data_IF_247206099471
#
_entry.id   IF_247206099471
#
_cell.length_a   1.000
_cell.length_b   1.000
_cell.length_c   1.000
_cell.angle_alpha   90.00
_cell.angle_beta   90.00
_cell.angle_gamma   90.00
#
_symmetry.space_group_name_H-M   'P 1'
#
loop_
_entity.id
_entity.type
_entity.pdbx_description
1 polymer ?
#
# COMPACT_ATOMS: atom_id res chain seq x y z
N UNK A 1 -2.34 41.32 12.28
CA UNK A 1 -3.07 39.97 11.16
C UNK A 1 -3.71 39.78 10.02
N UNK A 2 -3.06 40.46 8.77
CA UNK A 2 -3.52 40.23 7.68
C UNK A 2 -2.82 39.26 6.01
N UNK A 3 -1.48 38.84 6.93
CA UNK A 3 -0.20 38.40 6.45
C UNK A 3 0.03 36.75 5.92
N UNK A 4 -1.06 36.19 6.52
CA UNK A 4 -1.49 34.54 6.66
C UNK A 4 -2.79 34.36 5.12
N UNK A 5 -3.54 34.83 5.05
CA UNK A 5 -4.01 34.79 3.84
C UNK A 5 -3.39 35.09 2.75
N UNK A 6 -2.58 36.20 2.45
CA UNK A 6 -1.64 36.74 1.34
C UNK A 6 -0.57 35.32 1.15
N UNK A 7 0.08 35.05 1.75
CA UNK A 7 1.33 33.99 2.22
C UNK A 7 0.60 31.93 1.23
N UNK A 8 -0.94 32.31 1.61
CA UNK A 8 -1.41 30.98 0.78
C UNK A 8 -1.52 30.94 -0.02
N UNK A 9 -1.92 32.33 -0.72
CA UNK A 9 -2.92 33.03 -2.13
C UNK A 9 -1.26 32.66 -3.14
N UNK A 10 -0.48 32.62 -2.70
CA UNK A 10 1.04 32.33 -3.67
C UNK A 10 1.72 30.96 -3.65
N UNK A 11 1.13 29.90 -3.35
CA UNK A 11 1.78 28.35 -4.33
C UNK A 11 1.20 28.61 -5.86
N UNK A 12 2.17 29.16 -6.52
CA UNK A 12 2.16 28.90 -8.03
C UNK A 12 0.87 27.85 -8.20
N UNK A 13 0.07 27.94 -8.93
CA UNK A 13 -0.79 27.28 -9.27
C UNK A 13 -0.92 25.83 -9.95
N UNK A 14 0.65 26.31 -10.59
CA UNK A 14 1.69 24.57 -10.78
C UNK A 14 1.84 23.86 -9.30
N UNK A 15 2.33 24.18 -8.18
CA UNK A 15 2.60 23.55 -7.31
C UNK A 15 1.22 23.07 -7.14
N UNK A 16 -0.09 23.68 -7.02
CA UNK A 16 -1.12 22.94 -6.32
C UNK A 16 -1.37 21.87 -7.22
N UNK A 17 -0.71 21.73 -8.59
CA UNK A 17 -1.41 21.18 -9.62
C UNK A 17 -0.61 19.77 -9.36
N UNK A 18 0.42 20.25 -9.24
CA UNK A 18 1.64 19.65 -9.27
C UNK A 18 1.13 18.35 -7.68
N UNK A 19 0.83 19.06 -6.99
CA UNK A 19 0.36 18.63 -5.47
C UNK A 19 -0.65 17.78 -5.64
N UNK A 20 -1.92 17.99 -5.93
CA UNK A 20 -3.15 17.41 -6.54
C UNK A 20 -3.03 16.34 -7.40
N UNK A 21 -1.93 16.35 -8.53
CA UNK A 21 -2.03 15.27 -9.58
C UNK A 21 -0.91 14.36 -9.95
N UNK A 22 0.09 14.61 -9.12
CA UNK A 22 1.57 13.63 -8.24
C UNK A 22 0.47 12.74 -8.20
N UNK A 23 0.07 12.99 -7.05
CA UNK A 23 -0.86 11.57 -5.87
C UNK A 23 -1.53 10.60 -6.93
N UNK A 24 -2.31 11.21 -7.92
CA UNK A 24 -4.00 10.51 -8.81
C UNK A 24 -3.07 9.55 -9.59
N UNK A 25 -1.67 10.09 -10.37
CA UNK A 25 -1.82 8.95 -11.52
C UNK A 25 -1.36 7.66 -10.75
N UNK A 26 -0.34 7.80 -9.25
CA UNK A 26 -0.17 6.55 -8.75
C UNK A 26 -1.03 5.49 -7.92
N UNK A 27 -1.86 6.28 -7.96
CA UNK A 27 -3.05 5.72 -6.94
C UNK A 27 -4.24 4.91 -8.77
N UNK A 28 -4.01 5.86 -9.69
CA UNK A 28 -4.65 4.48 -11.12
C UNK A 28 -3.54 3.60 -11.39
N UNK A 29 -2.45 4.13 -11.44
CA UNK A 29 -1.39 2.63 -12.14
C UNK A 29 -1.01 1.85 -10.85
N UNK A 30 -0.78 2.74 -9.74
CA UNK A 30 0.05 1.89 -8.71
C UNK A 30 -1.00 0.77 -8.23
N UNK A 31 -2.26 1.06 -7.80
CA UNK A 31 -3.27 -0.19 -7.42
C UNK A 31 -2.89 -1.37 -8.12
N UNK A 32 -3.28 -1.53 -9.29
CA UNK A 32 -3.26 -2.84 -9.94
C UNK A 32 -1.72 -3.28 -10.07
N UNK A 33 -0.79 -2.36 -10.33
CA UNK A 33 0.42 -2.48 -9.84
C UNK A 33 1.22 -3.65 -9.02
N UNK A 34 0.75 -2.65 -7.93
CA UNK A 34 0.76 -3.22 -6.28
C UNK A 34 0.39 -4.80 -6.10
N UNK A 35 -1.12 -5.03 -6.54
CA UNK A 35 -1.65 -5.91 -6.11
C UNK A 35 -1.05 -7.49 -7.23
N UNK A 36 -0.37 -6.66 -8.20
CA UNK A 36 0.22 -7.57 -9.14
C UNK A 36 1.41 -7.80 -9.10
N UNK A 37 2.40 -7.57 -8.37
CA UNK A 37 3.59 -7.44 -7.64
C UNK A 37 3.50 -7.87 -6.83
N UNK A 38 2.55 -7.72 -5.40
CA UNK A 38 2.29 -8.70 -4.33
C UNK A 38 2.08 -10.03 -4.34
N UNK A 39 0.96 -10.25 -5.63
CA UNK A 39 0.55 -11.65 -5.78
C UNK A 39 1.69 -12.05 -6.64
N UNK A 40 2.15 -11.42 -7.67
CA UNK A 40 3.60 -12.17 -7.72
C UNK A 40 4.99 -13.09 -7.38
N UNK A 41 4.84 -12.05 -6.28
CA UNK A 41 5.60 -12.36 -5.15
C UNK A 41 5.32 -13.52 -4.00
N UNK A 42 3.75 -13.74 -3.63
CA UNK A 42 3.63 -14.35 -2.71
C UNK A 42 3.17 -15.98 -3.58
N UNK A 43 3.01 -15.93 -5.07
CA UNK A 43 2.49 -17.08 -5.50
C UNK A 43 3.61 -18.33 -5.86
N UNK A 44 3.63 -19.58 -5.83
CA UNK A 44 4.36 -20.73 -5.59
C UNK A 44 4.66 -20.71 -7.31
N UNK A 45 4.12 -20.29 -8.40
CA UNK A 45 4.26 -20.83 -9.97
C UNK A 45 5.38 -20.20 -10.23
N UNK A 46 6.05 -20.64 -11.13
CA UNK A 46 7.52 -19.76 -12.08
C UNK A 46 6.68 -19.20 -12.98
N UNK A 47 6.33 -17.75 -13.15
CA UNK A 47 5.93 -16.55 -14.14
C UNK A 47 7.07 -17.36 -15.11
N UNK A 48 6.14 -17.75 -16.66
CA UNK A 48 6.75 -17.10 -17.65
C UNK A 48 7.53 -15.62 -17.67
N UNK A 49 8.46 -14.91 -18.30
CA UNK A 49 8.86 -13.89 -18.25
C UNK A 49 8.12 -13.40 -19.63
N UNK A 50 8.20 -14.55 -20.66
CA UNK A 50 7.74 -13.87 -22.01
C UNK A 50 6.38 -14.36 -22.44
N UNK A 51 5.79 -15.15 -21.82
CA UNK A 51 4.09 -15.47 -21.61
C UNK A 51 3.27 -14.89 -20.49
N UNK A 52 3.39 -13.04 -20.84
CA UNK A 52 2.87 -12.25 -19.83
C UNK A 52 1.08 -13.00 -19.58
N UNK A 53 0.86 -13.55 -21.00
CA UNK A 53 -1.16 -13.76 -20.82
C UNK A 53 -1.39 -14.74 -20.06
N UNK A 54 -0.32 -16.08 -20.46
CA UNK A 54 -0.57 -16.88 -19.35
C UNK A 54 0.22 -17.05 -17.86
N UNK A 55 1.14 -15.72 -17.64
CA UNK A 55 1.55 -15.89 -16.32
C UNK A 55 0.25 -14.76 -15.50
N UNK A 56 -0.78 -14.13 -16.29
CA UNK A 56 -1.60 -12.93 -15.76
C UNK A 56 -2.87 -13.79 -15.63
N UNK A 57 -3.25 -14.94 -16.36
CA UNK A 57 -4.44 -16.06 -15.93
C UNK A 57 -3.87 -16.90 -14.36
N UNK A 58 -2.24 -17.33 -14.35
CA UNK A 58 -2.30 -17.85 -13.17
C UNK A 58 -2.78 -17.07 -12.13
N UNK A 59 -2.02 -15.69 -11.93
CA UNK A 59 -2.44 -14.65 -10.98
C UNK A 59 -3.59 -14.42 -10.84
N UNK A 60 -4.48 -13.96 -11.64
CA UNK A 60 -5.94 -13.97 -11.65
C UNK A 60 -6.98 -14.77 -12.12
N UNK A 61 -7.98 -14.56 -11.12
CA UNK A 61 -9.26 -15.42 -11.19
C UNK A 61 -9.62 -15.10 -12.33
N UNK A 62 -10.76 -15.87 -13.17
CA UNK A 62 -11.17 -15.95 -14.25
C UNK A 62 -12.51 -14.74 -13.74
N UNK A 63 -12.73 -14.85 -13.14
CA UNK A 63 -13.58 -13.86 -12.45
C UNK A 63 -13.09 -12.03 -12.63
N UNK A 64 -11.89 -12.11 -12.03
CA UNK A 64 -11.24 -10.74 -12.00
C UNK A 64 -10.98 -10.36 -13.33
N UNK A 65 -10.63 -11.45 -14.33
CA UNK A 65 -10.31 -10.75 -15.56
C UNK A 65 -11.04 -10.57 -16.45
N UNK A 66 -12.87 -10.76 -15.77
CA UNK A 66 -13.62 -10.41 -17.16
C UNK A 66 -14.26 -9.21 -16.00
N UNK A 67 -13.97 -8.74 -15.24
CA UNK A 67 -14.10 -7.45 -14.57
C UNK A 67 -12.75 -6.38 -13.74
N UNK A 68 -12.15 -5.94 -14.82
CA UNK A 68 -10.62 -5.64 -14.16
C UNK A 68 -11.07 -4.23 -12.61
N UNK A 69 -12.17 -3.41 -12.96
CA UNK A 69 -12.68 -2.60 -12.37
C UNK A 69 -12.72 -3.08 -10.86
N UNK A 70 -13.12 -3.81 -10.70
CA UNK A 70 -13.67 -4.72 -9.46
C UNK A 70 -11.87 -5.20 -8.24
N UNK A 71 -10.92 -4.72 -9.43
CA UNK A 71 -9.85 -4.85 -8.32
C UNK A 71 -9.96 -3.47 -7.79
N UNK A 72 -10.18 -2.32 -7.93
CA UNK A 72 -10.50 -1.12 -7.32
C UNK A 72 -11.22 -1.24 -6.35
N UNK A 73 -12.64 -2.14 -6.04
CA UNK A 73 -13.39 -2.13 -5.76
C UNK A 73 -12.78 -3.27 -4.19
N UNK A 74 -11.93 -3.73 -4.49
CA UNK A 74 -11.32 -4.57 -3.17
C UNK A 74 -11.54 -3.35 -1.83
N UNK A 75 -12.10 -4.48 -0.64
CA UNK A 75 -12.76 -3.20 0.27
C UNK A 75 -11.49 -2.97 1.40
N UNK A 76 -11.68 -1.88 1.74
CA UNK A 76 -10.71 -1.31 2.40
C UNK A 76 -9.50 -0.49 1.85
N UNK A 77 -8.84 -1.16 -0.07
CA UNK A 77 -7.74 -1.39 -0.28
C UNK A 77 -7.61 0.47 -0.77
N UNK A 78 -8.65 1.18 -1.13
CA UNK A 78 -8.51 2.54 -1.52
C UNK A 78 -8.20 3.46 -0.06
N UNK A 79 -9.35 2.92 0.83
CA UNK A 79 -8.87 3.64 2.34
C UNK A 79 -7.30 3.46 2.28
N UNK A 80 -6.92 2.41 2.33
CA UNK A 80 -5.51 2.79 2.60
C UNK A 80 -4.59 3.38 1.75
N UNK A 81 -4.86 3.26 0.26
CA UNK A 81 -3.80 3.96 0.00
C UNK A 81 -4.49 5.74 -0.26
N UNK A 82 -5.98 6.07 0.12
CA UNK A 82 -5.98 7.51 0.25
C UNK A 82 -5.46 7.85 1.77
N UNK A 83 -5.20 7.11 2.67
CA UNK A 83 -4.66 7.37 3.94
C UNK A 83 -3.00 7.40 3.60
N UNK A 84 -2.13 6.81 3.24
CA UNK A 84 -1.29 6.64 2.63
C UNK A 84 -0.94 8.21 1.99
N UNK A 85 -1.99 8.71 1.37
CA UNK A 85 -1.85 9.80 0.53
C UNK A 85 -1.76 11.38 1.47
N UNK A 86 -2.88 10.70 2.75
CA UNK A 86 -3.39 11.80 3.12
C UNK A 86 -1.75 12.20 4.10
N UNK A 87 -1.07 11.13 4.99
CA UNK A 87 -0.18 11.31 6.14
C UNK A 87 0.86 11.95 5.66
N UNK A 88 1.58 11.82 4.22
CA UNK A 88 2.93 12.37 3.91
C UNK A 88 2.42 14.13 3.58
N UNK A 89 1.19 14.41 3.34
CA UNK A 89 0.71 15.34 3.25
C UNK A 89 0.48 16.40 4.23
N UNK A 90 -0.13 15.62 5.26
CA UNK A 90 -0.23 16.32 6.53
C UNK A 90 1.38 16.41 7.40
N UNK A 91 2.08 15.75 7.26
CA UNK A 91 3.51 15.88 7.37
C UNK A 91 4.16 17.16 6.98
N UNK A 92 4.43 16.84 5.42
CA UNK A 92 4.31 18.28 4.53
C UNK A 92 4.06 19.74 5.40
N UNK A 93 2.68 19.62 5.40
CA UNK A 93 2.08 20.87 5.69
C UNK A 93 2.34 21.64 7.06
N UNK A 94 2.37 20.39 8.62
CA UNK A 94 3.65 20.58 9.52
C UNK A 94 4.29 20.67 9.55
N UNK A 95 5.63 20.21 8.69
CA UNK A 95 6.78 20.68 8.77
C UNK A 95 7.02 21.59 8.19
N UNK A 96 6.23 22.06 6.98
CA UNK A 96 6.84 23.56 6.55
C UNK A 96 6.29 24.72 7.63
N UNK A 97 4.78 24.44 8.49
CA UNK A 97 4.51 25.42 9.36
C UNK A 97 5.63 25.49 10.51
N UNK A 98 6.12 23.92 10.93
CA UNK A 98 7.37 24.35 12.31
C UNK A 98 8.69 24.79 11.53
N UNK A 99 8.69 25.10 10.34
CA UNK A 99 10.30 25.29 9.66
C UNK A 99 9.72 26.67 9.85
N UNK A 100 8.71 27.65 9.16
CA UNK A 100 8.30 28.96 9.62
C UNK A 100 8.67 29.45 10.84
N UNK A 101 8.29 28.78 12.11
CA UNK A 101 8.23 29.18 13.41
C UNK A 101 8.95 28.55 14.50
N UNK A 102 10.10 27.61 13.77
CA UNK A 102 11.37 27.54 14.64
C UNK A 102 12.61 28.14 14.05
N UNK A 103 12.91 28.88 12.74
CA UNK A 103 14.06 28.87 12.62
C UNK A 103 14.82 30.10 12.99
N UNK A 104 14.39 30.67 13.30
CA UNK A 104 15.15 32.57 14.29
C UNK A 104 16.00 32.18 15.27
N UNK A 105 15.81 30.81 15.86
CA UNK A 105 16.97 31.02 16.87
C UNK A 105 17.60 29.38 17.50
N UNK A 106 17.12 28.53 17.16
CA UNK A 106 17.44 26.98 17.60
C UNK A 106 17.59 25.98 16.34
N UNK A 107 18.62 25.71 15.42
CA UNK A 107 18.76 24.64 14.71
C UNK A 107 18.46 23.56 15.31
N UNK A 108 18.89 22.97 16.48
CA UNK A 108 19.57 21.82 17.07
C UNK A 108 17.66 21.35 17.56
N UNK A 109 16.89 22.33 17.55
CA UNK A 109 15.61 22.14 18.31
C UNK A 109 14.40 21.66 17.55
N UNK A 110 14.57 22.41 15.88
CA UNK A 110 14.37 22.20 14.52
C UNK A 110 14.79 20.78 14.50
N UNK A 111 15.53 19.98 14.65
CA UNK A 111 16.46 18.65 14.14
C UNK A 111 15.31 17.46 14.78
N UNK A 112 15.42 17.86 16.62
CA UNK A 112 14.83 16.95 17.18
C UNK A 112 13.24 17.02 16.62
N UNK A 113 12.72 18.38 16.71
CA UNK A 113 11.26 18.57 16.21
C UNK A 113 10.65 17.40 14.99
N UNK A 114 11.69 17.77 14.10
CA UNK A 114 11.69 17.26 12.66
C UNK A 114 11.84 15.33 13.03
N UNK A 115 12.60 14.77 13.93
CA UNK A 115 13.11 13.81 13.98
C UNK A 115 11.71 13.30 14.38
N UNK A 116 11.06 13.31 15.88
CA UNK A 116 9.84 12.89 16.60
C UNK A 116 9.14 13.16 15.74
N UNK A 117 8.71 14.00 14.55
CA UNK A 117 7.53 14.17 14.29
C UNK A 117 8.22 12.91 13.39
N UNK A 118 8.74 12.74 12.37
CA UNK A 118 8.86 11.28 11.57
C UNK A 118 8.34 10.15 12.24
N UNK A 119 9.31 10.10 13.34
CA UNK A 119 8.87 8.63 14.20
C UNK A 119 6.80 8.53 14.58
N UNK A 120 6.36 9.61 15.02
CA UNK A 120 4.77 9.86 14.98
C UNK A 120 4.32 9.23 13.58
N UNK A 121 4.85 9.56 12.74
CA UNK A 121 4.36 9.55 11.06
C UNK A 121 4.49 8.07 11.05
N UNK A 122 5.58 7.73 11.21
CA UNK A 122 6.13 6.68 10.38
C UNK A 122 5.49 5.37 11.54
N UNK A 123 5.12 5.94 12.85
CA UNK A 123 4.08 4.78 13.74
C UNK A 123 3.29 4.38 13.00
N UNK A 124 2.32 5.73 12.89
CA UNK A 124 0.92 5.51 11.94
C UNK A 124 1.20 4.74 10.86
N UNK A 125 2.22 4.99 9.65
CA UNK A 125 1.70 5.00 8.41
C UNK A 125 2.25 3.47 8.24
N UNK A 126 3.18 2.56 9.09
CA UNK A 126 3.58 1.64 8.81
C UNK A 126 2.29 0.65 9.32
N UNK A 127 1.54 0.39 10.16
CA UNK A 127 0.63 -0.43 10.16
C UNK A 127 -0.56 -0.58 9.25
N UNK A 128 -0.89 0.25 8.43
CA UNK A 128 -1.65 0.84 7.72
C UNK A 128 -1.24 0.11 5.66
N UNK A 129 0.57 0.30 5.83
CA UNK A 129 0.65 -0.59 5.02
C UNK A 129 0.61 -1.94 4.67
N UNK A 130 1.24 -2.31 5.69
CA UNK A 130 1.14 -3.73 6.23
C UNK A 130 -0.47 -4.06 5.64
N UNK A 131 -1.67 -3.87 6.62
CA UNK A 131 -2.44 -4.26 6.42
C UNK A 131 -3.40 -3.82 4.40
N UNK A 132 -2.70 -2.93 4.17
CA UNK A 132 -2.83 -2.41 2.51
C UNK A 132 -2.14 -3.72 1.59
N UNK A 133 -1.12 -4.29 2.10
CA UNK A 133 -0.33 -5.26 1.39
C UNK A 133 -1.06 -6.70 1.40
N UNK A 134 -1.76 -6.67 2.53
CA UNK A 134 -2.38 -7.70 2.84
C UNK A 134 -3.99 -8.43 2.16
N UNK A 135 -4.37 -6.89 2.21
CA UNK A 135 -5.47 -6.84 1.16
C UNK A 135 -4.98 -6.90 -0.02
N UNK A 136 -4.32 -6.56 -0.70
CA UNK A 136 -3.72 -6.86 -2.10
C UNK A 136 -3.24 -8.07 -2.53
N UNK A 137 -3.03 -8.81 -1.44
CA UNK A 137 -2.83 -10.49 -2.27
C UNK A 137 -4.00 -11.09 -1.78
N UNK A 138 -5.05 -10.57 -1.00
CA UNK A 138 -6.50 -11.33 -0.98
C UNK A 138 -6.82 -11.43 -2.42
N UNK A 139 -7.34 -12.62 -2.49
CA UNK A 139 -8.33 -12.49 -3.99
C UNK A 139 -9.51 -12.51 -4.02
N UNK A 140 -10.49 -11.99 -5.13
CA UNK A 140 -11.48 -11.60 -4.56
C UNK A 140 -12.72 -12.60 -5.33
N UNK A 141 -12.95 -14.07 -4.48
CA UNK A 141 -13.59 -14.73 -4.69
C UNK A 141 -14.94 -14.37 -4.82
N UNK A 142 -15.77 -14.82 -6.20
CA UNK A 142 -17.09 -14.20 -6.23
C UNK A 142 -17.84 -14.86 -5.89
N UNK A 143 -18.14 -15.74 -4.82
CA UNK A 143 -18.61 -16.83 -4.51
C UNK A 143 -18.59 -18.13 -5.31
N UNK A 144 -17.51 -18.20 -6.42
CA UNK A 144 -16.76 -19.22 -6.72
C UNK A 144 -15.75 -19.89 -5.95
N UNK A 145 -16.05 -21.99 -5.66
CA UNK A 145 -15.36 -22.14 -4.66
C UNK A 145 -13.65 -21.85 -5.50
N UNK A 146 -12.60 -22.41 -5.04
CA UNK A 146 -10.92 -21.88 -6.12
C UNK A 146 -11.09 -23.56 -6.96
N UNK A 147 -10.89 -23.22 -8.49
CA UNK A 147 -10.61 -24.39 -9.23
C UNK A 147 -9.12 -24.54 -9.43
N UNK A 148 -8.38 -24.52 -8.57
CA UNK A 148 -7.56 -25.64 -8.37
C UNK A 148 -8.20 -26.76 -8.84
N UNK A 149 -9.10 -27.09 -9.44
CA UNK A 149 -8.88 -28.08 -10.63
C UNK A 149 -7.98 -27.86 -11.35
N UNK A 150 -6.46 -28.30 -11.47
CA UNK A 150 -5.58 -28.29 -12.30
C UNK A 150 -6.55 -29.28 -13.46
N UNK A 151 -6.94 -28.92 -14.54
CA UNK A 151 -6.99 -29.74 -15.56
C UNK A 151 -5.58 -30.10 -15.91
N UNK A 152 -5.79 -31.52 -15.79
CA UNK A 152 -4.34 -32.35 -15.75
C UNK A 152 -3.63 -32.17 -17.09
N UNK A 153 -4.23 -31.13 -18.18
CA UNK A 153 -3.69 -31.14 -19.91
C UNK A 153 -2.86 -29.72 -19.45
N UNK A 154 -2.79 -28.93 -19.15
CA UNK A 154 -2.23 -28.08 -19.32
C UNK A 154 -0.83 -27.30 -18.68
N UNK A 155 0.10 -28.37 -19.02
CA UNK A 155 1.76 -28.49 -18.19
C UNK A 155 2.27 -27.24 -18.56
N UNK A 156 1.98 -26.12 -18.51
CA UNK A 156 2.97 -25.10 -18.50
C UNK A 156 3.79 -24.49 -17.35
N UNK A 157 3.02 -24.81 -16.42
CA UNK A 157 3.34 -23.52 -14.67
C UNK A 157 4.09 -24.85 -13.92
N UNK A 158 5.98 -24.43 -14.18
CA UNK A 158 6.69 -25.40 -13.13
C UNK A 158 6.21 -24.23 -11.42
N UNK A 159 5.77 -25.50 -10.87
CA UNK A 159 5.90 -25.65 -9.31
C UNK A 159 6.99 -25.30 -8.74
N UNK A 160 7.26 -24.04 -7.82
CA UNK A 160 8.47 -23.61 -7.57
C UNK A 160 8.77 -25.06 -6.05
N UNK A 161 8.19 -25.50 -5.24
CA UNK A 161 8.25 -26.39 -4.38
C UNK A 161 7.13 -27.26 -4.67
N UNK A 162 7.26 -28.75 -3.96
CA UNK A 162 6.47 -29.39 -3.99
C UNK A 162 6.17 -29.49 -2.62
N UNK A 163 5.91 -28.62 -1.74
CA UNK A 163 5.44 -28.39 -0.08
C UNK A 163 3.99 -28.00 -0.59
N UNK A 164 3.23 -29.17 -0.21
CA UNK A 164 1.67 -28.82 -0.02
C UNK A 164 1.54 -27.53 0.58
N UNK A 165 1.47 -27.00 0.36
CA UNK A 165 0.25 -25.43 0.89
C UNK A 165 -1.09 -25.67 1.14
N UNK A 166 -1.38 -26.47 2.34
CA UNK A 166 -2.67 -26.71 2.39
C UNK A 166 -3.08 -25.17 2.66
N UNK A 167 -3.63 -24.64 1.75
CA UNK A 167 -4.84 -22.91 2.12
C UNK A 167 -5.60 -23.41 2.89
N UNK A 168 -5.15 -23.26 4.58
CA UNK A 168 -5.82 -22.89 5.56
C UNK A 168 -7.05 -22.01 4.89
N UNK A 169 -8.63 -22.06 5.01
CA UNK A 169 -9.64 -20.90 4.88
C UNK A 169 -9.65 -20.29 5.10
N UNK A 170 -8.44 -19.14 5.64
CA UNK A 170 -9.01 -18.13 6.06
C UNK A 170 -10.72 -17.19 5.41
N UNK A 171 -11.00 -16.77 6.06
CA UNK A 171 -11.82 -16.08 6.10
C UNK A 171 -11.64 -14.95 5.48
N UNK A 172 -12.22 -14.55 4.09
CA UNK A 172 -11.93 -13.23 3.49
C UNK A 172 -11.96 -12.29 4.43
N UNK A 173 -11.07 -11.06 4.53
CA UNK A 173 -10.96 -8.80 5.07
C UNK A 173 -12.44 -8.88 4.41
N UNK A 174 -13.25 -7.62 4.93
CA UNK A 174 -14.34 -7.10 4.10
C UNK A 174 -13.84 -6.20 4.41
N UNK A 175 -12.80 -5.86 5.34
CA UNK A 175 -12.31 -4.37 4.79
C UNK A 175 -11.17 -4.40 5.61
N UNK A 176 -10.49 -3.17 5.50
CA UNK A 176 -9.08 -2.65 6.34
C UNK A 176 -9.11 -2.83 7.68
N UNK A 177 -10.38 -2.32 8.45
CA UNK A 177 -10.51 -2.49 10.04
C UNK A 177 -10.68 -3.74 10.21
N UNK A 178 -11.17 -4.66 9.51
CA UNK A 178 -11.35 -6.70 10.07
C UNK A 178 -9.69 -6.72 9.74
N UNK A 179 -9.44 -6.36 8.40
CA UNK A 179 -7.71 -7.27 8.38
C UNK A 179 -7.02 -7.01 9.47
N UNK A 180 -7.32 -5.35 9.89
CA UNK A 180 -5.94 -5.27 11.08
C UNK A 180 -6.52 -6.10 12.25
N UNK A 181 -7.74 -6.43 13.00
CA UNK A 181 -8.27 -6.81 13.96
C UNK A 181 -7.95 -8.16 13.50
N UNK A 182 -8.22 -8.98 12.47
CA UNK A 182 -7.72 -9.91 12.59
C UNK A 182 -6.24 -10.79 12.19
N UNK A 183 -5.41 -9.88 11.93
CA UNK A 183 -3.92 -9.98 11.99
C UNK A 183 -3.73 -9.67 12.89
N UNK A 184 -4.17 -8.86 14.03
CA UNK A 184 -3.56 -9.04 15.12
C UNK A 184 -3.75 -9.84 16.23
N UNK A 185 -5.32 -10.14 16.23
CA UNK A 185 -5.31 -11.38 17.18
C UNK A 185 -4.74 -12.63 16.37
N UNK A 186 -4.63 -13.24 14.91
CA UNK A 186 -3.77 -14.30 14.86
C UNK A 186 -2.31 -14.52 14.86
N UNK A 187 -2.12 -13.12 14.73
CA UNK A 187 -0.01 -13.03 14.86
C UNK A 187 0.40 -12.11 15.43
N UNK A 188 -0.60 -11.58 16.19
CA UNK A 188 -0.39 -10.67 17.40
C UNK A 188 0.33 -9.06 16.71
N UNK A 189 0.43 -7.77 17.56
CA UNK A 189 0.26 -6.60 17.03
C UNK A 189 1.39 -6.14 16.79
N UNK A 190 3.07 -7.09 16.85
CA UNK A 190 3.94 -6.98 16.48
C UNK A 190 4.22 -7.13 15.24
N UNK A 191 3.56 -7.75 14.27
CA UNK A 191 3.24 -8.15 12.75
C UNK A 191 2.77 -6.67 12.14
N UNK A 192 1.88 -6.24 12.72
CA UNK A 192 1.89 -5.22 12.21
C UNK A 192 3.28 -3.92 11.97
N UNK A 193 4.56 -4.27 12.72
CA UNK A 193 5.85 -2.92 12.56
C UNK A 193 6.51 -3.67 12.33
N UNK A 194 6.37 -5.32 11.73
CA UNK A 194 7.06 -6.07 10.64
C UNK A 194 7.60 -5.33 9.33
N UNK A 195 9.09 -4.98 9.72
CA UNK A 195 9.53 -4.14 8.59
C UNK A 195 9.17 -2.67 8.79
N UNK A 196 9.00 -2.02 9.81
CA UNK A 196 9.06 -0.72 9.79
C UNK A 196 10.40 0.56 9.86
N UNK A 197 11.26 -0.37 9.93
CA UNK A 197 12.51 0.25 9.40
C UNK A 197 12.95 0.38 7.75
N UNK A 198 12.07 -0.32 7.03
CA UNK A 198 11.77 -0.06 5.78
C UNK A 198 10.92 0.63 4.97
N UNK A 199 9.85 1.10 6.06
CA UNK A 199 9.84 2.54 5.77
C UNK A 199 10.64 4.10 6.32
N UNK A 200 11.31 3.76 7.14
CA UNK A 200 12.17 4.57 8.06
C UNK A 200 12.71 5.34 7.54
N UNK A 201 13.73 4.55 6.59
CA UNK A 201 14.90 4.45 6.04
C UNK A 201 14.65 5.83 4.96
N UNK A 202 13.57 5.24 4.18
CA UNK A 202 14.00 6.36 2.97
C UNK A 202 12.87 7.74 3.69
N UNK A 203 12.18 7.65 4.32
CA UNK A 203 11.83 9.17 5.06
C UNK A 203 12.85 9.88 5.24
N UNK A 204 13.98 9.01 6.17
CA UNK A 204 14.95 9.79 6.96
C UNK A 204 16.04 10.36 5.92
N UNK A 205 16.53 9.81 4.38
CA UNK A 205 17.06 9.89 3.57
C UNK A 205 16.44 10.84 2.77
N UNK A 206 15.29 11.02 2.71
CA UNK A 206 14.50 12.06 1.67
C UNK A 206 14.35 13.57 2.15
N UNK A 207 14.55 13.41 3.30
CA UNK A 207 14.41 14.80 4.20
C UNK A 207 15.46 15.77 3.87
#
# INVERSE_FOLDING_TARGET
MPNLLSNICYAPLSALFLVSFRPGIPLIIGIPLTILTNRAIVTPYRLSFFGVRSSLSALFSPYERRRPWMLYLTPGLLMAFVSQMIIPFGFTLINRWLFTSVLEQHQVAYIIAVISLVLVFTTISVPLQIIAIRLSIQRNFGGEPPSFAVDPGDSHLQEYSSEHVVQIRDEPYTGMIDCGHKMVRKEGWRTLFRAWWATLLPNLFIQ
#
